data_IF_045192900465
#
_entry.id   IF_045192900465
#
_cell.length_a   1.000
_cell.length_b   1.000
_cell.length_c   1.000
_cell.angle_alpha   90.00
_cell.angle_beta   90.00
_cell.angle_gamma   90.00
#
_symmetry.space_group_name_H-M   'P 1'
#
loop_
_entity.id
_entity.type
_entity.pdbx_description
1 polymer ?
#
# COMPACT_ATOMS: atom_id res chain seq x y z
N UNK A 1 -25.51 9.32 0.53
CA UNK A 1 -25.21 10.43 0.53
C UNK A 1 -24.56 10.60 1.66
N UNK A 2 -24.74 9.71 2.73
CA UNK A 2 -24.34 10.17 4.27
C UNK A 2 -22.63 9.66 4.09
N UNK A 3 -22.78 8.66 3.48
CA UNK A 3 -20.97 7.94 3.58
C UNK A 3 -20.36 8.61 2.90
N UNK A 4 -20.34 9.45 1.94
CA UNK A 4 -19.58 10.43 1.54
C UNK A 4 -19.32 11.62 2.07
N UNK A 5 -20.17 12.13 3.01
CA UNK A 5 -20.01 13.14 4.03
C UNK A 5 -19.41 12.88 5.34
N UNK A 6 -18.94 11.50 5.54
CA UNK A 6 -18.16 10.77 7.08
C UNK A 6 -17.05 10.52 5.90
N UNK A 7 -16.53 10.16 4.58
CA UNK A 7 -15.76 9.78 4.58
C UNK A 7 -14.95 11.72 4.47
N UNK A 8 -15.32 13.04 3.65
CA UNK A 8 -14.93 13.88 3.71
C UNK A 8 -15.04 14.38 5.19
N UNK A 9 -15.19 14.15 6.10
CA UNK A 9 -15.78 14.79 7.45
C UNK A 9 -14.30 13.58 8.00
N UNK A 10 -13.95 12.62 8.01
CA UNK A 10 -12.60 12.13 8.61
C UNK A 10 -11.48 12.40 7.68
N UNK A 11 -11.35 12.58 6.20
CA UNK A 11 -10.11 13.51 5.91
C UNK A 11 -10.41 14.85 6.24
N UNK A 12 -11.35 15.78 6.56
CA UNK A 12 -10.95 16.59 6.79
C UNK A 12 -10.43 16.76 8.17
N UNK A 13 -10.75 15.88 8.92
CA UNK A 13 -10.30 15.87 10.71
C UNK A 13 -9.01 15.13 10.44
N UNK A 14 -8.53 14.57 9.84
CA UNK A 14 -6.95 13.94 9.43
C UNK A 14 -6.45 15.25 8.78
N UNK A 15 -6.85 16.07 7.81
CA UNK A 15 -5.99 16.98 7.57
C UNK A 15 -5.75 18.13 8.61
N UNK A 16 -6.91 18.66 9.37
CA UNK A 16 -6.37 19.29 10.73
C UNK A 16 -5.28 18.80 11.36
N UNK A 17 -5.13 17.66 11.53
CA UNK A 17 -3.76 16.86 11.99
C UNK A 17 -2.66 16.86 11.76
N UNK A 18 -2.76 16.21 10.22
CA UNK A 18 -1.98 15.60 9.65
C UNK A 18 -0.56 16.16 9.91
N UNK A 19 -0.28 17.60 10.19
CA UNK A 19 1.11 18.12 9.74
C UNK A 19 1.78 17.85 11.78
N UNK A 20 0.98 17.67 12.56
CA UNK A 20 1.11 17.65 13.68
C UNK A 20 1.92 15.95 13.63
N UNK A 21 0.87 15.08 12.90
CA UNK A 21 1.26 13.73 12.94
C UNK A 21 2.42 13.15 12.24
N UNK A 22 2.91 14.26 11.15
CA UNK A 22 3.85 14.05 10.69
C UNK A 22 5.15 13.40 11.46
N UNK A 23 5.53 13.94 12.82
CA UNK A 23 6.56 13.60 13.55
C UNK A 23 6.37 12.56 13.96
N UNK A 24 5.13 11.84 13.70
CA UNK A 24 5.31 10.50 14.94
C UNK A 24 5.18 9.50 13.66
N UNK A 25 5.44 7.92 13.66
CA UNK A 25 5.59 6.83 13.25
C UNK A 25 3.89 6.74 12.60
N UNK A 26 2.93 7.73 12.54
CA UNK A 26 1.18 7.46 12.11
C UNK A 26 1.19 8.17 10.80
N UNK A 27 1.16 6.81 10.05
CA UNK A 27 0.96 6.75 8.15
C UNK A 27 -0.68 7.12 7.97
N UNK A 28 -1.22 8.15 6.68
CA UNK A 28 -2.28 8.40 6.55
C UNK A 28 -3.24 7.19 6.67
N UNK A 29 -2.66 6.02 6.00
CA UNK A 29 -3.93 5.00 5.92
C UNK A 29 -3.61 3.69 6.69
N UNK A 30 -3.02 3.94 8.06
CA UNK A 30 -3.21 3.56 9.33
C UNK A 30 -4.50 4.19 9.60
N UNK A 31 -4.69 5.56 9.65
CA UNK A 31 -5.48 6.61 10.20
C UNK A 31 -6.65 6.33 9.28
N UNK A 32 -6.70 6.15 8.24
CA UNK A 32 -8.01 5.60 7.40
C UNK A 32 -8.97 4.27 7.70
N UNK A 33 -7.81 3.29 7.78
CA UNK A 33 -7.65 2.11 8.19
C UNK A 33 -8.73 2.01 9.57
N UNK A 34 -8.30 2.29 10.43
CA UNK A 34 -8.62 2.40 11.98
C UNK A 34 -10.09 3.34 12.08
N UNK A 35 -10.07 4.35 11.21
CA UNK A 35 -11.62 4.64 10.80
C UNK A 35 -12.40 4.06 10.12
N UNK A 36 -12.09 3.22 9.38
CA UNK A 36 -12.99 2.43 9.11
C UNK A 36 -13.59 1.61 9.78
N UNK A 37 -12.49 0.62 10.45
CA UNK A 37 -13.15 -0.09 11.36
C UNK A 37 -13.59 0.53 12.27
N UNK A 38 -13.92 1.80 13.04
CA UNK A 38 -14.48 2.26 14.13
C UNK A 38 -15.79 2.31 13.77
N UNK A 39 -15.35 2.94 12.53
CA UNK A 39 -17.47 3.68 11.87
C UNK A 39 -18.13 2.26 11.55
N UNK A 40 -17.30 1.25 11.05
CA UNK A 40 -17.84 0.29 10.33
C UNK A 40 -18.94 -0.32 10.98
N UNK A 41 -19.62 -1.40 10.59
CA UNK A 41 -21.38 -2.01 11.02
C UNK A 41 -20.61 -2.90 12.57
N UNK A 42 -19.13 -3.44 12.41
CA UNK A 42 -18.78 -4.24 13.79
C UNK A 42 -18.73 -3.36 14.96
N UNK A 43 -18.48 -2.07 14.52
CA UNK A 43 -17.96 -0.87 16.15
C UNK A 43 -19.17 0.26 15.57
N UNK A 44 -19.59 0.88 15.48
CA UNK A 44 -20.77 2.09 15.47
C UNK A 44 -21.60 1.83 15.11
N UNK A 45 -21.28 1.31 13.25
CA UNK A 45 -22.33 1.18 12.27
C UNK A 45 -22.48 2.18 11.89
N UNK A 46 -22.18 3.41 11.79
CA UNK A 46 -22.74 4.70 11.11
C UNK A 46 -22.17 4.54 9.92
N UNK A 47 -21.21 3.51 9.55
CA UNK A 47 -20.48 3.82 8.16
C UNK A 47 -20.85 2.28 7.25
N UNK A 48 -21.43 1.93 6.83
CA UNK A 48 -21.91 0.89 6.04
C UNK A 48 -21.78 1.09 4.29
N UNK A 49 -20.86 0.44 4.08
CA UNK A 49 -20.04 0.87 2.30
C UNK A 49 -19.94 -0.47 1.68
N UNK A 50 -20.97 -0.70 1.10
CA UNK A 50 -21.29 -2.41 0.05
C UNK A 50 -20.22 -2.44 -1.17
N UNK A 51 -19.41 -2.24 -1.28
CA UNK A 51 -18.70 -2.11 -2.41
C UNK A 51 -18.66 -3.55 -3.44
N UNK A 52 -19.64 -4.15 -2.74
CA UNK A 52 -19.42 -5.72 -3.57
C UNK A 52 -20.08 -5.94 -5.19
N UNK A 53 -20.71 -4.73 -5.59
CA UNK A 53 -20.91 -3.99 -6.58
C UNK A 53 -20.05 -3.89 -8.04
N UNK A 54 -20.17 -3.51 -9.23
CA UNK A 54 -19.50 -3.40 -10.47
C UNK A 54 -19.20 -1.94 -10.26
N UNK A 55 -19.82 -1.14 -9.55
CA UNK A 55 -19.56 0.11 -8.72
C UNK A 55 -18.22 0.58 -8.12
N UNK A 56 -17.84 -0.42 -6.96
CA UNK A 56 -17.14 -0.11 -5.95
C UNK A 56 -15.63 -0.85 -6.71
N UNK A 57 -15.68 -1.97 -7.70
CA UNK A 57 -14.55 -2.35 -8.35
C UNK A 57 -14.37 -1.07 -9.61
N UNK A 58 -15.23 -0.44 -10.16
CA UNK A 58 -14.85 0.26 -11.29
C UNK A 58 -14.61 1.37 -10.22
N UNK A 59 -14.68 1.58 -9.30
CA UNK A 59 -14.33 2.99 -8.41
C UNK A 59 -12.56 2.70 -7.86
N UNK A 60 -12.30 1.44 -7.57
CA UNK A 60 -11.13 1.17 -6.76
C UNK A 60 -10.09 0.43 -7.97
N UNK A 61 -10.57 -0.07 -8.47
CA UNK A 61 -9.78 -0.08 -10.10
C UNK A 61 -9.41 1.65 -10.92
N UNK A 62 -10.04 2.31 -10.66
CA UNK A 62 -10.05 3.75 -11.03
C UNK A 62 -8.66 4.39 -10.69
N UNK A 63 -9.34 4.48 -9.09
CA UNK A 63 -8.36 4.63 -7.75
C UNK A 63 -6.62 4.18 -8.02
N UNK A 64 -6.22 2.96 -7.93
CA UNK A 64 -5.48 2.18 -8.49
C UNK A 64 -4.82 2.58 -9.74
N UNK A 65 -5.36 2.43 -11.00
CA UNK A 65 -5.19 3.31 -12.02
C UNK A 65 -4.30 4.62 -11.65
N UNK A 66 -5.16 5.35 -11.14
CA UNK A 66 -4.46 7.00 -10.87
C UNK A 66 -3.31 6.72 -9.67
N UNK A 67 -3.35 6.32 -8.82
CA UNK A 67 -2.20 5.70 -7.85
C UNK A 67 -0.75 5.35 -8.73
N UNK A 68 -1.21 4.29 -9.33
CA UNK A 68 0.03 3.73 -10.04
C UNK A 68 0.65 4.65 -11.36
N UNK A 69 -0.19 5.27 -11.94
CA UNK A 69 -0.11 6.36 -13.16
C UNK A 69 1.10 6.92 -12.37
N UNK A 70 0.58 8.00 -11.48
CA UNK A 70 1.12 8.88 -10.56
C UNK A 70 2.15 8.05 -9.65
N UNK A 71 2.81 7.25 -9.26
CA UNK A 71 3.92 6.77 -9.04
C UNK A 71 4.94 6.55 -10.65
N UNK A 72 4.27 5.87 -11.59
CA UNK A 72 5.51 5.48 -12.46
C UNK A 72 5.82 6.70 -12.91
N UNK A 73 5.10 8.19 -12.95
CA UNK A 73 5.53 9.11 -13.57
C UNK A 73 6.92 10.22 -12.83
N UNK A 74 6.53 9.63 -10.89
CA UNK A 74 7.70 9.86 -10.48
C UNK A 74 9.26 9.45 -10.40
N UNK A 75 9.31 8.05 -11.57
CA UNK A 75 10.00 7.07 -11.53
C UNK A 75 11.47 8.00 -12.27
N UNK A 76 12.49 8.42 -11.53
CA UNK A 76 14.06 8.99 -12.58
C UNK A 76 14.53 7.59 -13.03
N UNK A 77 14.36 7.37 -14.42
CA UNK A 77 14.83 6.55 -15.05
C UNK A 77 16.35 6.67 -15.31
N UNK A 78 16.82 7.94 -15.47
CA UNK A 78 18.45 8.34 -15.45
C UNK A 78 18.95 8.26 -14.60
N UNK A 79 18.68 8.49 -13.05
CA UNK A 79 19.05 8.11 -11.76
C UNK A 79 19.68 6.66 -11.40
N UNK A 80 18.52 5.75 -12.28
CA UNK A 80 18.11 4.43 -12.33
C UNK A 80 19.61 3.80 -13.24
N UNK A 81 20.31 4.25 -14.10
CA UNK A 81 21.03 3.93 -15.07
C UNK A 81 22.16 3.79 -14.11
N UNK A 82 22.41 4.70 -13.26
CA UNK A 82 23.68 4.70 -12.63
C UNK A 82 23.64 3.50 -11.01
N UNK A 83 22.66 3.10 -10.89
CA UNK A 83 22.44 2.08 -10.01
C UNK A 83 21.51 0.70 -10.29
N UNK A 84 21.43 -0.02 -11.35
CA UNK A 84 19.73 -0.56 -11.60
C UNK A 84 20.35 -1.82 -10.47
N UNK A 85 21.18 -2.56 -9.86
CA UNK A 85 21.88 -3.77 -9.29
C UNK A 85 20.99 -3.71 -8.42
N UNK A 86 20.42 -3.03 -7.42
CA UNK A 86 19.95 -3.24 -6.59
C UNK A 86 18.39 -3.29 -6.79
N UNK A 87 17.33 -2.41 -7.35
CA UNK A 87 15.95 -2.69 -8.00
C UNK A 87 16.23 -4.27 -8.48
N UNK A 88 16.74 -4.88 -9.01
CA UNK A 88 16.79 -5.90 -10.13
C UNK A 88 16.80 -7.00 -9.22
N UNK A 89 17.76 -6.85 -8.13
CA UNK A 89 18.26 -8.13 -7.11
C UNK A 89 16.68 -8.13 -5.82
N UNK A 90 16.07 -6.99 -5.36
CA UNK A 90 14.91 -6.71 -4.84
C UNK A 90 13.83 -7.49 -5.80
N UNK A 91 13.83 -6.97 -7.07
CA UNK A 91 12.54 -7.59 -8.14
C UNK A 91 12.76 -9.29 -8.23
N UNK A 92 13.77 -9.37 -8.63
CA UNK A 92 13.95 -10.26 -9.10
C UNK A 92 14.24 -11.84 -8.58
N UNK A 93 14.81 -11.41 -7.27
CA UNK A 93 15.17 -12.41 -5.92
C UNK A 93 14.45 -12.02 -4.69
N UNK A 94 14.13 -11.20 -4.11
CA UNK A 94 13.70 -10.99 -2.67
C UNK A 94 12.10 -10.87 -2.94
N UNK A 95 11.38 -10.50 -4.04
CA UNK A 95 10.17 -10.36 -3.77
C UNK A 95 9.50 -11.88 -4.18
N UNK A 96 10.34 -12.48 -5.28
CA UNK A 96 9.87 -14.25 -5.14
C UNK A 96 10.29 -14.75 -4.06
N UNK A 97 11.29 -15.35 -3.37
CA UNK A 97 11.81 -15.56 -2.25
C UNK A 97 10.73 -14.88 -1.36
N UNK A 98 10.49 -14.05 -0.89
CA UNK A 98 9.24 -13.20 -0.28
C UNK A 98 7.98 -13.93 -0.28
N UNK A 99 7.40 -13.83 -1.52
CA UNK A 99 6.04 -14.83 -2.15
C UNK A 99 6.01 -16.32 -1.54
N UNK A 100 7.57 -16.88 -1.86
CA UNK A 100 7.46 -18.26 -1.57
C UNK A 100 7.71 -18.71 -0.29
N UNK A 101 7.92 -17.68 0.87
CA UNK A 101 8.16 -17.51 2.28
C UNK A 101 6.84 -17.78 2.45
N UNK A 102 6.35 -16.68 2.03
CA UNK A 102 4.48 -16.02 2.56
C UNK A 102 3.85 -17.38 2.10
N UNK A 103 3.57 -18.19 1.01
CA UNK A 103 3.43 -19.36 0.65
C UNK A 103 3.39 -20.15 1.94
N UNK A 104 4.93 -20.84 2.22
CA UNK A 104 5.17 -21.54 3.26
C UNK A 104 4.81 -20.97 4.28
N UNK A 105 4.90 -20.22 4.58
CA UNK A 105 4.15 -19.89 6.20
C UNK A 105 2.59 -19.82 6.27
N UNK A 106 2.28 -18.61 5.03
CA UNK A 106 0.81 -19.38 5.31
C UNK A 106 0.03 -20.85 5.03
N UNK A 107 0.97 -21.91 4.44
CA UNK A 107 -0.04 -22.94 4.69
C UNK A 107 0.51 -23.68 5.91
N UNK A 108 1.67 -23.06 6.65
CA UNK A 108 1.43 -23.49 8.57
C UNK A 108 0.41 -23.11 9.18
N UNK A 109 0.43 -21.67 8.92
CA UNK A 109 -0.41 -20.72 10.01
C UNK A 109 -1.53 -20.61 9.71
N UNK A 110 -1.91 -20.66 8.27
CA UNK A 110 -3.73 -20.64 8.23
C UNK A 110 -4.23 -22.07 7.70
N UNK A 111 -3.97 -23.11 9.01
CA UNK A 111 -4.93 -24.22 8.53
C UNK A 111 -6.30 -24.38 8.04
N UNK A 112 -7.39 -23.46 8.23
CA UNK A 112 -8.34 -23.36 6.86
C UNK A 112 -8.48 -22.72 5.35
N UNK A 113 -6.76 -23.01 4.99
CA UNK A 113 -6.83 -22.22 4.12
C UNK A 113 -6.09 -23.39 2.88
N UNK A 114 -6.50 -23.28 1.98
CA UNK A 114 -5.92 -24.40 0.77
C UNK A 114 -4.61 -23.81 0.81
N UNK A 115 -3.35 -24.51 -0.04
CA UNK A 115 -1.91 -24.18 -0.88
C UNK A 115 -2.20 -23.16 -1.59
N UNK A 116 -3.40 -22.82 -2.46
CA UNK A 116 -3.31 -21.81 -3.41
C UNK A 116 -4.03 -20.80 -3.15
N UNK A 117 -4.64 -21.27 -2.36
CA UNK A 117 -5.50 -19.77 -1.67
C UNK A 117 -4.50 -19.01 -0.91
N UNK A 118 -3.20 -19.75 -0.07
CA UNK A 118 -2.19 -19.11 0.70
C UNK A 118 -1.13 -18.55 -0.04
N UNK A 119 -0.82 -18.66 -1.16
CA UNK A 119 -0.47 -18.81 -2.44
C UNK A 119 -1.06 -17.45 -2.96
N UNK A 120 -2.23 -17.24 -3.34
CA UNK A 120 -2.87 -15.91 -3.81
C UNK A 120 -2.44 -14.69 -2.29
N UNK A 121 -2.59 -14.57 -1.20
CA UNK A 121 -2.51 -13.96 0.09
C UNK A 121 -0.97 -14.16 0.23
N UNK A 122 -0.21 -14.63 0.03
CA UNK A 122 1.55 -14.25 -0.32
C UNK A 122 1.82 -13.69 -1.45
N UNK A 123 1.46 -13.75 -2.53
CA UNK A 123 0.93 -12.45 -3.43
C UNK A 123 0.82 -11.47 -4.05
N UNK A 124 -0.35 -11.29 -3.27
CA UNK A 124 -0.72 -9.70 -2.80
C UNK A 124 -0.48 -9.33 -1.97
N UNK A 125 0.07 -9.81 -0.62
CA UNK A 125 0.98 -9.09 0.46
C UNK A 125 2.52 -9.39 0.10
N UNK A 126 3.10 -9.70 -0.78
CA UNK A 126 4.53 -9.53 -1.07
C UNK A 126 4.88 -7.95 -1.90
N UNK A 127 4.28 -7.74 -2.49
CA UNK A 127 4.68 -6.08 -3.40
C UNK A 127 4.49 -4.62 -2.29
N UNK A 128 5.30 -4.04 -2.16
CA UNK A 128 5.64 -2.86 -0.87
C UNK A 128 4.87 -1.60 -2.18
N UNK A 129 4.21 -1.00 -1.51
CA UNK A 129 3.70 0.26 -1.63
C UNK A 129 3.99 1.44 -1.59
N UNK A 130 4.82 2.05 -2.94
CA UNK A 130 5.82 3.45 -2.51
C UNK A 130 5.03 4.56 -1.90
N UNK A 131 3.81 4.71 -1.83
CA UNK A 131 2.99 5.43 -0.95
C UNK A 131 3.25 4.81 0.22
N UNK A 132 2.86 3.93 0.95
CA UNK A 132 2.66 3.81 2.09
C UNK A 132 4.53 3.79 2.70
N UNK A 133 5.56 3.59 1.94
CA UNK A 133 6.91 4.02 2.10
C UNK A 133 7.39 4.96 2.13
N UNK A 134 6.50 6.34 1.89
CA UNK A 134 6.64 7.84 1.06
C UNK A 134 7.69 8.36 2.59
N UNK A 135 7.31 8.22 3.90
CA UNK A 135 8.03 8.39 5.53
C UNK A 135 9.73 8.20 4.44
N UNK A 136 9.79 6.98 4.45
CA UNK A 136 11.19 6.04 4.12
C UNK A 136 11.76 6.96 2.49
N UNK A 137 11.45 7.15 1.69
CA UNK A 137 11.61 7.49 0.19
C UNK A 137 12.00 9.17 0.06
N UNK A 138 11.09 10.03 1.34
CA UNK A 138 11.12 11.48 1.23
C UNK A 138 12.28 11.84 2.35
N UNK A 139 12.81 11.21 3.47
CA UNK A 139 13.62 11.29 4.15
C UNK A 139 14.58 11.56 4.04
N UNK A 140 15.45 12.33 3.91
CA UNK A 140 16.97 12.95 4.26
C UNK A 140 17.90 11.95 4.91
N UNK A 141 17.22 11.51 5.83
CA UNK A 141 18.34 10.27 6.73
C UNK A 141 19.11 9.26 6.18
N UNK A 142 17.83 8.61 4.77
CA UNK A 142 18.08 7.55 3.74
C UNK A 142 19.14 8.06 2.68
N UNK A 143 20.13 7.62 2.45
CA UNK A 143 20.98 7.38 1.74
C UNK A 143 20.27 7.45 -0.25
N UNK A 144 20.37 8.53 -0.96
CA UNK A 144 19.52 8.79 -1.98
C UNK A 144 19.78 7.46 -2.98
N UNK A 145 20.62 6.63 -2.83
CA UNK A 145 20.61 5.60 -3.67
C UNK A 145 19.57 4.11 -3.09
N UNK A 146 19.46 4.44 -1.86
CA UNK A 146 18.29 3.46 -1.42
C UNK A 146 17.25 3.98 -1.53
N UNK A 147 17.15 5.18 -1.56
CA UNK A 147 15.59 6.00 -1.32
C UNK A 147 15.04 5.51 -3.22
N UNK A 148 15.87 6.15 -3.89
CA UNK A 148 15.68 5.26 -5.52
C UNK A 148 15.22 4.02 -5.69
N UNK A 149 16.46 2.94 -5.33
CA UNK A 149 16.24 1.99 -5.28
C UNK A 149 14.52 1.44 -4.70
N UNK A 150 14.50 1.63 -3.54
CA UNK A 150 12.83 1.76 -2.99
C UNK A 150 11.66 1.78 -3.57
N UNK A 151 11.99 3.13 -4.38
CA UNK A 151 11.08 3.81 -5.45
C UNK A 151 10.70 3.54 -6.34
N UNK A 152 11.95 2.67 -7.54
CA UNK A 152 11.49 1.76 -8.03
C UNK A 152 10.93 0.74 -8.15
N UNK A 153 11.36 0.27 -6.82
CA UNK A 153 11.03 -1.00 -6.14
C UNK A 153 9.50 -1.38 -6.68
N UNK A 154 9.15 -0.29 -5.62
CA UNK A 154 7.76 0.05 -4.99
C UNK A 154 6.70 -0.12 -6.64
N UNK A 155 6.93 0.81 -7.40
CA UNK A 155 6.37 1.53 -8.45
C UNK A 155 6.75 0.26 -9.68
N UNK A 156 7.65 -0.54 -9.70
CA UNK A 156 7.57 -1.71 -10.40
C UNK A 156 7.20 -3.23 -10.11
N UNK A 157 6.82 -3.34 -8.56
CA UNK A 157 6.25 -4.11 -7.95
C UNK A 157 4.35 -3.89 -8.21
N UNK A 158 4.12 -2.43 -7.54
CA UNK A 158 3.33 -2.22 -7.90
C UNK A 158 1.90 -2.85 -9.36
N UNK A 159 2.61 -2.68 -10.05
CA UNK A 159 1.81 -2.72 -10.94
C UNK A 159 1.77 -4.24 -12.26
#
# INVERSE_FOLDING_TARGET
MAEIGIIAAVLFAYSLVSDKLSGWAITPPMVFVAAGVLLGPDVLGVFDLTLTGETGLALAEIALVIVLFADAARIDLRALSGNRNLPVRLLGIGMPLTIILGVLIGAVLLKEVEFWEAAIVAAILAPTDAALGQAVVSSQKVPQRIRQALNVESGLNDG
#
